data_IF_710608865116
#
_entry.id   IF_710608865116
#
_cell.length_a   1.000
_cell.length_b   1.000
_cell.length_c   1.000
_cell.angle_alpha   90.00
_cell.angle_beta   90.00
_cell.angle_gamma   90.00
#
_symmetry.space_group_name_H-M   'P 1'
#
loop_
_entity.id
_entity.type
_entity.pdbx_description
1 polymer ?
#
# COMPACT_ATOMS: atom_id res chain seq x y z
N UNK A 1 -19.23 -1.50 -17.42
CA UNK A 1 -19.17 -1.57 -16.28
C UNK A 1 -17.34 -1.97 -16.09
N UNK A 2 -16.40 -1.41 -16.84
CA UNK A 2 -14.78 -1.93 -16.29
C UNK A 2 -14.16 -0.86 -15.91
N UNK A 3 -14.88 0.02 -16.16
CA UNK A 3 -14.42 0.99 -15.65
C UNK A 3 -13.93 1.43 -14.02
N UNK A 4 -14.91 0.69 -13.30
CA UNK A 4 -15.06 0.42 -12.07
C UNK A 4 -13.94 -0.49 -11.33
N UNK A 5 -13.18 -1.28 -12.31
CA UNK A 5 -12.22 -1.85 -11.74
C UNK A 5 -10.93 -1.47 -11.83
N UNK A 6 -10.61 -0.12 -13.19
CA UNK A 6 -9.72 0.74 -12.72
C UNK A 6 -10.06 1.83 -12.38
N UNK A 7 -10.93 2.13 -12.16
CA UNK A 7 -11.20 3.62 -11.62
C UNK A 7 -10.83 3.59 -10.14
N UNK A 8 -10.97 2.53 -9.45
CA UNK A 8 -10.82 1.89 -7.50
C UNK A 8 -9.34 1.29 -7.61
N UNK A 9 -8.50 1.33 -8.92
CA UNK A 9 -7.09 0.31 -8.16
C UNK A 9 -6.67 1.71 -7.79
N UNK A 10 -6.47 1.37 -6.25
CA UNK A 10 -5.81 3.05 -5.52
C UNK A 10 -4.31 2.86 -5.91
N UNK A 11 -4.30 4.46 -6.86
CA UNK A 11 -2.94 4.33 -7.44
C UNK A 11 -1.93 4.45 -6.32
N UNK A 12 -2.26 4.74 -4.74
CA UNK A 12 -1.09 3.93 -3.67
C UNK A 12 -0.83 2.93 -3.85
N UNK A 13 -1.54 1.65 -4.05
CA UNK A 13 -1.52 0.29 -4.42
C UNK A 13 -0.21 0.20 -5.02
N UNK A 14 -0.29 0.26 -6.22
CA UNK A 14 -0.02 0.23 -7.59
C UNK A 14 1.62 1.19 -7.32
N UNK A 15 1.56 2.48 -6.77
CA UNK A 15 3.01 3.06 -5.85
C UNK A 15 4.16 2.18 -5.80
N UNK A 16 3.08 1.27 -4.32
CA UNK A 16 4.04 0.83 -3.36
C UNK A 16 3.99 -0.25 -4.06
N UNK A 17 3.74 -1.34 -4.78
CA UNK A 17 4.30 -2.49 -5.46
C UNK A 17 5.04 -1.86 -6.46
N UNK A 18 4.97 -0.98 -7.53
CA UNK A 18 6.56 -0.35 -8.12
C UNK A 18 7.68 0.02 -7.13
N UNK A 19 7.38 0.67 -6.32
CA UNK A 19 8.73 0.61 -5.17
C UNK A 19 9.02 -0.45 -4.24
N UNK A 20 8.55 -1.27 -4.29
CA UNK A 20 8.71 -2.98 -3.89
C UNK A 20 9.47 -3.39 -5.06
N UNK A 21 8.57 -3.70 -5.97
CA UNK A 21 9.77 -3.90 -7.25
C UNK A 21 10.78 -3.09 -7.42
N UNK A 22 11.00 -1.91 -7.42
CA UNK A 22 12.52 -0.85 -7.55
C UNK A 22 13.39 -1.64 -6.22
N UNK A 23 12.86 -2.14 -4.98
CA UNK A 23 13.50 -2.52 -3.99
C UNK A 23 14.22 -3.38 -4.56
N UNK A 24 13.74 -4.35 -4.84
CA UNK A 24 13.84 -5.65 -5.49
C UNK A 24 14.96 -5.98 -6.55
N UNK A 25 14.32 -5.33 -7.55
CA UNK A 25 15.88 -4.70 -8.96
C UNK A 25 17.28 -3.91 -8.10
N UNK A 26 17.25 -3.43 -6.81
CA UNK A 26 18.25 -2.70 -6.42
C UNK A 26 18.87 -3.99 -5.72
N UNK A 27 18.27 -4.34 -4.80
CA UNK A 27 18.62 -6.05 -4.36
C UNK A 27 19.73 -6.69 -4.90
N UNK A 28 19.14 -6.68 -5.98
CA UNK A 28 19.75 -8.02 -7.10
C UNK A 28 20.94 -7.24 -7.29
N UNK A 29 21.23 -6.01 -7.79
CA UNK A 29 22.34 -4.82 -8.17
C UNK A 29 23.37 -5.21 -7.50
N UNK A 30 22.36 -4.17 -6.35
CA UNK A 30 23.65 -4.09 -5.01
C UNK A 30 24.14 -5.27 -4.31
N UNK A 31 23.09 -6.40 -4.27
CA UNK A 31 23.42 -7.56 -3.81
C UNK A 31 23.78 -7.00 -2.01
N UNK A 32 22.60 -6.07 -1.59
CA UNK A 32 22.27 -5.58 -0.32
C UNK A 32 21.18 -6.14 0.52
N UNK A 33 21.54 -6.92 1.57
CA UNK A 33 20.25 -7.79 1.86
C UNK A 33 18.50 -6.68 2.49
N UNK A 34 19.58 -5.32 2.91
CA UNK A 34 18.48 -4.63 3.66
C UNK A 34 17.63 -4.23 2.30
N UNK A 35 17.61 -3.71 1.46
CA UNK A 35 16.92 -3.35 0.32
C UNK A 35 15.87 -4.74 0.23
N UNK A 36 16.06 -6.17 0.39
CA UNK A 36 15.25 -7.08 0.72
C UNK A 36 13.78 -6.75 1.73
N UNK A 37 14.57 -6.35 3.14
CA UNK A 37 13.51 -6.19 3.87
C UNK A 37 12.57 -4.98 3.54
N UNK A 38 12.93 -4.48 3.30
CA UNK A 38 12.26 -2.79 2.85
C UNK A 38 11.42 -3.15 1.45
N UNK A 39 11.75 -3.90 0.51
CA UNK A 39 11.34 -4.65 -0.33
C UNK A 39 9.63 -5.36 -0.06
N UNK A 40 10.41 -6.57 0.81
CA UNK A 40 9.10 -7.32 1.29
C UNK A 40 8.12 -6.48 1.99
N UNK A 41 8.64 -5.65 3.25
CA UNK A 41 7.62 -4.65 3.96
C UNK A 41 6.58 -3.68 3.01
N UNK A 42 7.04 -2.95 1.88
CA UNK A 42 5.79 -2.46 0.76
C UNK A 42 5.36 -3.44 0.14
N UNK A 43 5.80 -4.61 -0.24
CA UNK A 43 5.18 -5.64 -0.94
C UNK A 43 3.84 -6.17 0.30
N UNK A 44 4.26 -6.58 1.39
CA UNK A 44 2.93 -7.30 1.90
C UNK A 44 2.13 -6.02 2.57
N UNK A 45 2.39 -4.58 2.62
CA UNK A 45 1.57 -3.85 2.81
C UNK A 45 0.36 -3.28 0.88
N UNK A 46 1.25 -3.82 0.13
CA UNK A 46 0.29 -3.21 -0.71
C UNK A 46 -0.35 -5.11 -0.69
N UNK A 47 0.33 -6.39 -0.84
CA UNK A 47 -1.19 -7.68 -0.91
C UNK A 47 -2.09 -7.17 -0.18
N UNK A 48 -1.82 -6.95 1.52
CA UNK A 48 -2.73 -6.83 2.37
C UNK A 48 -3.63 -5.62 2.52
N UNK A 49 -3.01 -4.72 1.68
CA UNK A 49 -3.68 -3.17 1.84
C UNK A 49 -3.78 -2.91 3.42
N UNK A 50 -2.81 -3.36 4.07
CA UNK A 50 -2.42 -3.28 5.49
C UNK A 50 -1.61 -1.28 5.77
N UNK A 51 -2.45 -0.90 5.48
CA UNK A 51 -1.62 0.71 5.94
C UNK A 51 -3.02 1.54 6.24
N UNK A 52 -2.50 2.67 6.78
CA UNK A 52 -3.79 3.68 7.39
C UNK A 52 -3.89 4.55 6.00
N UNK A 53 -4.99 3.69 4.27
CA UNK A 53 -5.51 4.75 3.61
C UNK A 53 -6.42 5.72 3.91
N UNK A 54 -6.54 6.37 2.86
CA UNK A 54 -7.58 7.54 3.02
C UNK A 54 -8.75 6.71 3.19
N UNK A 55 -8.97 5.85 3.43
CA UNK A 55 -10.29 5.08 3.97
C UNK A 55 -9.78 4.11 4.96
N UNK A 56 -8.37 4.05 5.81
CA UNK A 56 -8.02 3.43 6.88
C UNK A 56 -8.43 3.82 7.92
N UNK A 57 -8.25 3.04 8.86
CA UNK A 57 -9.04 3.40 10.36
C UNK A 57 -9.88 4.29 11.09
N UNK A 58 -10.52 4.91 10.57
CA UNK A 58 -11.57 5.74 10.50
C UNK A 58 -11.87 5.63 12.30
N UNK A 59 -11.17 6.28 13.25
CA UNK A 59 -11.92 6.58 14.68
C UNK A 59 -13.33 6.74 14.62
N UNK A 60 -14.51 5.89 14.62
CA UNK A 60 -15.81 5.97 14.50
C UNK A 60 -16.33 7.41 15.11
N UNK A 61 -16.82 8.16 13.89
CA UNK A 61 -17.00 9.31 14.74
C UNK A 61 -18.38 9.05 14.81
N UNK A 62 -18.50 8.92 16.48
CA UNK A 62 -19.58 8.89 17.25
C UNK A 62 -20.55 10.09 17.38
N UNK A 63 -21.49 9.97 16.24
CA UNK A 63 -22.79 11.02 16.67
C UNK A 63 -23.43 10.80 17.64
N UNK A 64 -22.87 11.76 18.50
CA UNK A 64 -23.74 12.33 19.80
C UNK A 64 -24.80 13.26 19.21
N UNK A 65 -25.60 12.12 19.01
CA UNK A 65 -27.26 12.74 18.41
C UNK A 65 -27.74 13.82 20.11
N UNK A 66 -27.07 14.93 20.60
CA UNK A 66 -27.84 15.70 20.65
C UNK A 66 -29.12 15.91 20.53
N UNK A 67 -29.79 15.47 21.62
CA UNK A 67 -31.21 15.96 21.49
C UNK A 67 -31.94 16.88 21.98
#
# INVERSE_FOLDING_TARGET
MKELLLSNWHVMRIFRLAFAVFLFVQAYNTHEWFFIIFGMFFFIQALFNSGCGPKGCAVPKNKHHKK
#
